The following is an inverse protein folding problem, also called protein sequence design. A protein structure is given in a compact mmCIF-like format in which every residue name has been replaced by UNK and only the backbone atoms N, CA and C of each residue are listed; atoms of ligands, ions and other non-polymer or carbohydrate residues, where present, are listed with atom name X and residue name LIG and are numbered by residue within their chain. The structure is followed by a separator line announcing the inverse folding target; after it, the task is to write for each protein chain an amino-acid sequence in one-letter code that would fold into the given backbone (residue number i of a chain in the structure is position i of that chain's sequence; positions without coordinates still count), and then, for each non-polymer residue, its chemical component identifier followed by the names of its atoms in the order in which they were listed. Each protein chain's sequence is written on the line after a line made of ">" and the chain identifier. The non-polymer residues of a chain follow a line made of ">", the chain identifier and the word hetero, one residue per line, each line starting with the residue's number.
data_IF_434851860588
#
_entry.id   IF_434851860588
#
_cell.length_a   1.000
_cell.length_b   1.000
_cell.length_c   1.000
_cell.angle_alpha   90.00
_cell.angle_beta   90.00
_cell.angle_gamma   90.00
#
_symmetry.space_group_name_H-M   'P 1'
#
loop_
_entity.id
_entity.type
_entity.pdbx_description
1 polymer ?
#
# COMPACT_ATOMS: atom_id res chain seq x y z
N UNK A 1 1.21 -1.71 27.04
CA UNK A 1 1.84 -2.51 25.49
C UNK A 1 1.27 -1.42 24.65
N UNK A 2 1.50 -1.65 23.32
CA UNK A 2 0.65 -0.60 21.69
C UNK A 2 -0.36 -0.18 21.79
N UNK A 3 -1.08 -1.00 22.05
CA UNK A 3 -3.43 -0.96 22.32
C UNK A 3 -3.13 0.38 23.03
N UNK A 4 -2.76 0.34 24.65
CA UNK A 4 -2.92 1.05 25.33
C UNK A 4 -2.24 2.41 24.96
N UNK A 5 -1.07 2.28 24.48
CA UNK A 5 -0.60 3.34 24.08
C UNK A 5 -1.41 4.46 22.89
N UNK A 6 -1.74 3.64 21.89
CA UNK A 6 -2.72 4.36 20.90
C UNK A 6 -4.09 4.70 21.87
N UNK A 7 -4.52 4.27 22.50
CA UNK A 7 -5.96 4.40 23.52
C UNK A 7 -5.26 5.74 24.32
N UNK A 8 -4.53 5.64 24.85
CA UNK A 8 -4.01 6.87 25.64
C UNK A 8 -4.06 8.30 24.95
N UNK A 9 -3.26 8.13 23.78
CA UNK A 9 -3.14 9.16 22.50
C UNK A 9 -4.26 9.76 22.13
N UNK A 10 -5.79 8.85 22.51
CA UNK A 10 -7.16 9.69 21.78
C UNK A 10 -7.03 9.43 20.61
N UNK A 11 -6.87 8.12 19.71
CA UNK A 11 -6.78 7.58 18.53
C UNK A 11 -8.05 7.00 18.41
N UNK A 12 -8.78 7.55 17.34
CA UNK A 12 -9.96 6.66 16.77
C UNK A 12 -9.90 5.77 15.97
N UNK A 13 -9.49 5.68 14.91
CA UNK A 13 -8.97 4.55 13.68
C UNK A 13 -7.68 4.34 13.75
N UNK A 14 -7.65 2.83 13.76
CA UNK A 14 -6.52 2.20 13.77
C UNK A 14 -6.66 0.89 11.99
N UNK A 15 -5.58 1.62 11.44
CA UNK A 15 -4.99 0.31 10.82
C UNK A 15 -4.00 -0.70 11.04
N UNK A 16 -4.69 -1.96 10.96
CA UNK A 16 -3.56 -3.13 11.68
C UNK A 16 -3.06 -3.94 9.93
N UNK A 17 -1.89 -4.35 10.12
CA UNK A 17 -0.93 -4.72 9.12
C UNK A 17 0.00 -5.65 9.41
N UNK A 18 -0.40 -6.92 8.69
CA UNK A 18 1.14 -8.34 8.93
C UNK A 18 0.87 -8.90 9.74
N UNK A 19 0.92 -10.43 10.09
CA UNK A 19 0.51 -11.04 11.16
C UNK A 19 -1.33 -11.26 11.06
N UNK A 20 -1.34 -12.23 12.52
CA UNK A 20 -2.62 -12.66 12.68
C UNK A 20 -3.98 -11.16 13.12
N UNK A 21 -4.76 -11.00 12.60
CA UNK A 21 -5.73 -10.07 13.13
C UNK A 21 -6.19 -10.30 14.52
N UNK A 22 -6.16 -11.56 15.26
CA UNK A 22 -6.90 -11.97 16.04
C UNK A 22 -6.04 -11.55 17.31
N UNK A 23 -4.91 -10.70 16.82
CA UNK A 23 -3.87 -10.26 18.02
C UNK A 23 -3.61 -9.33 18.66
N UNK A 24 -4.78 -8.17 17.92
CA UNK A 24 -5.04 -6.94 18.73
C UNK A 24 -6.61 -6.16 18.84
N UNK A 25 -7.14 -7.12 17.50
CA UNK A 25 -8.45 -6.43 17.06
C UNK A 25 -9.67 -6.42 18.60
N UNK A 26 -9.66 -7.72 18.92
CA UNK A 26 -10.55 -7.19 20.36
C UNK A 26 -10.53 -6.52 21.04
N UNK A 27 -9.20 -5.71 21.47
CA UNK A 27 -8.26 -5.40 22.58
C UNK A 27 -8.99 -3.53 21.96
N UNK A 28 -8.90 -3.90 20.90
CA UNK A 28 -9.12 -1.69 19.79
C UNK A 28 -10.40 -1.93 20.26
N UNK A 29 -11.15 -2.57 19.52
CA UNK A 29 -12.65 -2.83 19.62
C UNK A 29 -13.00 -2.93 20.66
N UNK A 30 -13.19 -3.57 21.52
CA UNK A 30 -12.90 -3.16 23.16
C UNK A 30 -13.03 -1.76 23.55
N UNK A 31 -12.28 -1.11 22.98
CA UNK A 31 -12.02 0.48 23.62
C UNK A 31 -12.61 1.07 22.71
N UNK A 32 -13.24 1.00 21.90
CA UNK A 32 -13.91 1.26 20.99
C UNK A 32 -14.11 2.32 19.74
N UNK A 33 -12.57 1.84 18.87
CA UNK A 33 -11.41 2.31 18.29
C UNK A 33 -12.75 1.10 17.03
N UNK A 34 -12.80 2.20 15.86
CA UNK A 34 -12.70 1.51 14.43
C UNK A 34 -10.94 1.36 13.78
N UNK A 35 -11.35 -0.18 13.62
CA UNK A 35 -10.76 -0.91 13.16
C UNK A 35 -10.47 -1.77 11.98
N UNK A 36 -9.24 -0.93 10.83
CA UNK A 36 -9.97 -1.99 9.60
C UNK A 36 -7.70 -2.69 9.52
N UNK A 37 -7.85 -3.87 8.75
CA UNK A 37 -7.19 -4.88 8.30
C UNK A 37 -6.50 -4.72 6.85
N UNK A 38 -5.18 -4.56 7.25
CA UNK A 38 -4.30 -4.83 5.58
C UNK A 38 -4.90 -6.42 5.19
N UNK A 39 -5.20 -6.85 4.53
CA UNK A 39 -5.21 -8.33 3.92
C UNK A 39 -4.81 -8.56 2.23
N UNK A 40 -3.51 -9.50 2.49
CA UNK A 40 -3.35 -9.61 0.94
C UNK A 40 -3.77 -10.43 -0.06
N UNK A 41 -4.81 -11.06 0.41
CA UNK A 41 -5.50 -12.92 0.18
C UNK A 41 -6.82 -12.67 0.38
N UNK A 42 -7.93 -13.61 -0.29
CA UNK A 42 -9.17 -13.81 0.24
C UNK A 42 -9.50 -14.42 1.67
N UNK A 43 -8.16 -15.49 2.02
CA UNK A 43 -8.76 -16.19 3.19
C UNK A 43 -7.79 -15.49 4.62
N UNK A 44 -7.13 -14.52 4.72
CA UNK A 44 -6.96 -12.69 5.39
C UNK A 44 -8.00 -12.30 5.57
N UNK A 45 -8.54 -11.81 4.50
CA UNK A 45 -9.92 -11.05 4.15
C UNK A 45 -11.17 -11.53 5.10
N UNK A 46 -11.66 -12.89 5.08
CA UNK A 46 -12.72 -13.85 5.80
C UNK A 46 -12.00 -13.66 6.97
N UNK A 47 -11.21 -13.95 7.66
CA UNK A 47 -10.11 -14.26 8.61
C UNK A 47 -10.16 -12.85 9.52
N UNK A 48 -9.80 -11.52 8.75
CA UNK A 48 -10.02 -10.63 9.24
C UNK A 48 -11.62 -9.93 9.79
N UNK A 49 -12.63 -10.57 8.83
CA UNK A 49 -13.60 -10.15 9.59
C UNK A 49 -14.47 -11.00 10.39
N UNK A 50 -14.10 -12.56 10.19
CA UNK A 50 -14.71 -13.12 11.45
C UNK A 50 -14.35 -12.63 12.67
N UNK A 51 -12.61 -11.84 13.21
CA UNK A 51 -12.10 -10.63 13.72
C UNK A 51 -13.11 -10.21 14.23
N UNK A 52 -13.76 -9.62 13.69
CA UNK A 52 -14.91 -8.14 13.78
C UNK A 52 -14.44 -6.82 13.58
N UNK A 53 -13.30 -6.77 12.87
CA UNK A 53 -12.72 -5.94 12.27
C UNK A 53 -14.05 -4.68 11.41
N UNK A 54 -13.54 -3.15 11.72
CA UNK A 54 -14.95 -2.90 10.73
C UNK A 54 -14.75 -2.46 9.26
N UNK A 55 -13.38 -2.78 8.49
CA UNK A 55 -13.12 -2.57 7.33
C UNK A 55 -11.76 -3.32 7.09
N UNK A 56 -11.82 -3.13 5.91
CA UNK A 56 -10.31 -3.76 4.97
C UNK A 56 -9.51 -2.79 4.28
N UNK A 57 -8.41 -3.37 4.25
CA UNK A 57 -7.47 -2.66 3.17
C UNK A 57 -7.06 -3.78 2.54
N UNK A 58 -7.39 -3.87 1.24
CA UNK A 58 -7.41 -5.25 0.28
C UNK A 58 -6.13 -4.64 -0.35
N UNK A 59 -5.11 -5.39 -0.28
CA UNK A 59 -3.58 -4.51 -0.93
C UNK A 59 -3.04 -5.60 -2.13
N UNK A 60 -3.06 -5.64 -3.18
CA UNK A 60 -2.34 -6.27 -4.53
C UNK A 60 -1.05 -6.18 -4.72
N UNK A 61 -0.25 -7.14 -5.33
CA UNK A 61 1.25 -7.35 -5.42
C UNK A 61 1.92 -6.06 -5.96
N UNK A 62 1.19 -5.18 -6.99
CA UNK A 62 1.73 -3.88 -6.85
C UNK A 62 1.73 -2.99 -6.21
N UNK A 63 1.82 -3.05 -4.93
CA UNK A 63 2.12 -2.03 -3.61
C UNK A 63 3.56 -2.35 -3.23
N UNK A 64 3.77 -0.91 -3.11
CA UNK A 64 5.14 -1.41 -2.34
C UNK A 64 5.56 -1.66 -1.18
N UNK A 65 6.50 -2.14 0.29
CA UNK A 65 6.54 -2.61 0.99
C UNK A 65 6.22 -3.91 1.36
N UNK A 66 5.77 -4.50 2.57
CA UNK A 66 6.02 -5.85 2.88
C UNK A 66 4.62 -6.34 2.14
N UNK A 67 4.93 -7.50 1.40
CA UNK A 67 3.78 -8.35 0.65
C UNK A 67 3.38 -9.59 1.22
N UNK A 68 2.42 -10.05 0.81
CA UNK A 68 2.49 -11.98 0.54
C UNK A 68 3.71 -12.37 -0.11
N UNK A 69 4.21 -13.67 -0.03
CA UNK A 69 5.24 -14.26 -1.16
C UNK A 69 4.76 -14.89 -2.27
N UNK A 70 3.26 -15.15 -2.16
CA UNK A 70 2.19 -15.49 -3.28
C UNK A 70 1.03 -14.54 -3.80
N UNK A 71 2.04 -13.11 -4.04
CA UNK A 71 0.53 -12.00 -4.69
C UNK A 71 -0.23 -12.20 -5.61
N UNK A 72 -1.40 -11.47 -5.38
CA UNK A 72 -2.03 -11.16 -6.35
C UNK A 72 -2.31 -10.19 -6.58
N UNK A 73 -2.33 -9.88 -8.06
CA UNK A 73 -3.00 -8.28 -8.40
C UNK A 73 -4.03 -7.37 -8.17
N UNK A 74 -4.33 -6.71 -7.47
CA UNK A 74 -5.62 -6.06 -7.08
C UNK A 74 -6.51 -5.63 -8.14
N UNK A 75 -6.41 -6.17 -9.40
CA UNK A 75 -7.58 -6.11 -10.22
C UNK A 75 -8.11 -7.38 -10.33
N UNK A 76 -7.58 -8.80 -9.86
CA UNK A 76 -7.95 -9.97 -9.36
C UNK A 76 -8.63 -9.96 -7.84
N UNK A 77 -7.80 -9.73 -6.86
CA UNK A 77 -7.96 -9.72 -5.64
C UNK A 77 -9.34 -8.56 -5.03
N UNK A 78 -9.19 -7.43 -5.38
CA UNK A 78 -10.30 -6.95 -4.99
C UNK A 78 -11.66 -7.01 -5.73
N UNK A 79 -12.27 -7.23 -6.51
CA UNK A 79 -13.47 -7.85 -6.80
C UNK A 79 -13.59 -9.31 -5.91
N UNK A 80 -12.70 -9.90 -6.31
CA UNK A 80 -12.73 -10.99 -5.26
C UNK A 80 -13.19 -11.08 -3.88
N UNK A 81 -12.31 -10.08 -3.18
CA UNK A 81 -12.83 -9.83 -1.31
C UNK A 81 -13.61 -9.76 -1.72
N UNK A 82 -14.26 -7.86 -2.26
CA UNK A 82 -16.15 -8.14 -2.26
C UNK A 82 -16.95 -8.62 -2.42
N UNK A 83 -16.95 -9.77 -3.53
CA UNK A 83 -17.94 -11.01 -3.48
C UNK A 83 -17.92 -11.50 -2.57
N UNK A 84 -17.06 -11.99 -1.24
CA UNK A 84 -17.11 -12.77 0.05
C UNK A 84 -17.78 -11.59 1.13
N UNK A 85 -17.47 -10.61 1.30
CA UNK A 85 -17.62 -9.71 2.41
C UNK A 85 -18.43 -8.53 2.07
N UNK A 86 -18.97 -7.46 3.11
CA UNK A 86 -20.08 -6.77 2.93
C UNK A 86 -19.36 -5.39 3.81
N UNK A 87 -18.05 -5.56 4.85
CA UNK A 87 -17.20 -4.21 4.98
C UNK A 87 -16.52 -3.45 4.29
N UNK A 88 -16.89 -2.46 4.78
CA UNK A 88 -16.23 -1.14 3.59
C UNK A 88 -14.20 -1.60 3.18
N UNK A 89 -14.20 -1.91 2.06
CA UNK A 89 -13.04 -1.74 1.41
C UNK A 89 -12.43 -0.30 1.66
N UNK A 90 -10.86 -0.30 1.47
CA UNK A 90 -9.79 0.39 0.78
C UNK A 90 -9.39 -0.16 0.07
N UNK A 91 -9.17 0.20 -1.05
CA UNK A 91 -8.36 -0.79 -1.76
C UNK A 91 -6.95 0.00 -1.39
N UNK A 92 -5.69 -0.67 -1.88
CA UNK A 92 -4.51 -0.44 -2.33
C UNK A 92 -3.28 -1.23 -2.91
N UNK A 93 -2.22 -0.20 -3.10
CA UNK A 93 -1.88 -1.25 -4.61
C UNK A 93 -2.57 -0.91 -5.89
N UNK A 94 -0.80 -0.36 -6.59
CA UNK A 94 -1.82 0.35 -7.87
C UNK A 94 -2.39 2.00 -8.46
N UNK A 95 -2.60 1.75 -6.75
CA UNK A 95 -3.71 3.79 -6.90
C UNK A 95 -2.45 4.78 -6.84
N UNK A 96 -2.91 6.00 -7.93
CA UNK A 96 -2.00 7.41 -7.96
C UNK A 96 -2.96 8.36 -8.43
N UNK A 97 -3.46 8.02 -8.72
CA UNK A 97 -4.92 9.03 -9.17
C UNK A 97 -6.09 9.09 -9.59
N UNK A 98 -6.99 10.09 -10.10
CA UNK A 98 -8.47 9.86 -9.85
C UNK A 98 -9.12 8.69 -11.13
N UNK A 99 -8.49 8.73 -11.89
CA UNK A 99 -8.76 7.32 -12.64
C UNK A 99 -8.24 5.93 -12.12
N UNK A 100 -7.69 5.71 -11.58
CA UNK A 100 -7.21 4.23 -10.85
C UNK A 100 -8.19 4.28 -9.96
N UNK A 101 -8.63 5.78 -8.85
CA UNK A 101 -9.61 5.57 -8.14
C UNK A 101 -10.74 5.28 -8.41
N UNK A 102 -11.25 5.85 -9.79
CA UNK A 102 -12.73 5.53 -10.33
C UNK A 102 -12.59 3.69 -10.58
N UNK A 103 -11.64 3.24 -11.38
CA UNK A 103 -11.23 1.67 -11.03
C UNK A 103 -11.84 1.13 -10.04
N UNK A 104 -10.90 1.16 -8.82
CA UNK A 104 -10.78 0.66 -7.90
C UNK A 104 -12.93 0.61 -7.18
N UNK A 105 -13.62 1.55 -7.08
CA UNK A 105 -14.79 1.82 -6.62
C UNK A 105 -16.04 1.01 -7.92
N UNK A 106 -15.34 0.79 -9.33
CA UNK A 106 -16.00 0.34 -10.26
C UNK A 106 -15.82 -1.53 -9.81
N UNK A 107 -14.44 -2.12 -9.16
CA UNK A 107 -14.14 -3.55 -8.47
C UNK A 107 -14.97 -3.26 -6.88
N UNK A 108 -15.58 -2.32 -6.77
CA UNK A 108 -16.35 -2.44 -5.33
C UNK A 108 -15.83 -2.16 -4.06
N UNK A 109 -14.43 -1.06 -4.30
CA UNK A 109 -14.39 -0.63 -2.62
C UNK A 109 -14.86 0.87 -2.86
N UNK A 110 -14.73 1.26 -1.74
CA UNK A 110 -14.95 2.72 -1.02
C UNK A 110 -14.14 3.72 -1.15
N UNK A 111 -12.60 3.35 -1.31
CA UNK A 111 -11.46 4.69 -0.96
C UNK A 111 -10.48 3.59 -1.74
N UNK A 112 -9.69 4.66 -2.10
CA UNK A 112 -7.60 3.95 -2.06
C UNK A 112 -7.02 4.64 -1.32
N UNK A 113 -6.05 3.56 -1.22
CA UNK A 113 -4.73 4.40 -0.39
C UNK A 113 -3.46 3.83 -0.92
N UNK A 114 -2.88 5.38 -0.69
CA UNK A 114 -1.16 5.32 -1.80
C UNK A 114 -0.20 5.38 -0.85
N UNK A 115 0.74 4.78 -1.10
CA UNK A 115 1.81 4.62 -0.52
C UNK A 115 2.80 5.26 -1.35
N UNK A 116 3.42 4.64 -2.60
CA UNK A 116 4.76 5.24 -3.27
C UNK A 116 4.20 6.81 -3.40
N UNK A 117 2.86 7.19 -3.61
CA UNK A 117 2.26 8.36 -3.85
C UNK A 117 2.71 9.73 -3.29
N UNK A 118 2.62 9.08 -1.57
CA UNK A 118 3.08 9.72 -0.54
C UNK A 118 4.15 10.28 -0.12
N UNK A 119 5.18 9.08 -0.53
CA UNK A 119 6.62 8.80 0.00
C UNK A 119 7.31 9.92 -0.97
N UNK A 120 7.19 10.18 -2.59
CA UNK A 120 7.23 10.71 -3.18
C UNK A 120 6.26 12.36 -3.11
N UNK A 121 5.83 12.62 -2.01
CA UNK A 121 5.01 13.94 -1.54
C UNK A 121 5.83 15.39 -0.95
N UNK A 122 5.98 16.10 -1.40
CA UNK A 122 6.77 18.01 -0.87
C UNK A 122 6.59 17.52 0.43
N UNK A 123 5.82 17.74 1.37
CA UNK A 123 5.50 17.56 2.68
C UNK A 123 5.94 15.61 3.33
N UNK A 124 6.65 14.88 2.53
CA UNK A 124 6.84 13.47 3.11
C UNK A 124 8.74 13.87 3.27
N UNK A 125 9.19 13.28 4.65
CA UNK A 125 10.12 13.28 5.23
C UNK A 125 11.10 12.70 4.89
N UNK A 126 11.01 12.44 3.95
CA UNK A 126 12.14 11.12 3.37
C UNK A 126 13.01 11.93 2.70
N UNK A 127 14.22 12.02 2.26
CA UNK A 127 15.39 12.75 1.59
C UNK A 127 14.89 12.62 0.22
N UNK A 128 15.51 13.67 -0.24
CA UNK A 128 14.89 14.29 -1.97
C UNK A 128 15.41 13.03 -2.62
N UNK A 129 16.49 12.16 -2.75
CA UNK A 129 17.23 11.08 -3.29
C UNK A 129 16.15 10.10 -3.59
N UNK A 130 15.32 9.57 -2.54
CA UNK A 130 14.02 8.46 -2.89
C UNK A 130 12.79 9.07 -3.52
N UNK A 131 12.45 10.59 -3.45
CA UNK A 131 11.59 11.06 -3.96
C UNK A 131 12.28 11.41 -5.59
N UNK A 132 12.77 11.42 -5.98
CA UNK A 132 13.91 11.87 -7.42
C UNK A 132 13.81 10.38 -8.14
N UNK A 133 14.59 9.47 -7.11
CA UNK A 133 14.40 7.77 -7.85
C UNK A 133 12.95 6.92 -8.29
N UNK A 134 11.96 7.84 -7.47
CA UNK A 134 10.60 7.26 -7.93
C UNK A 134 9.97 8.16 -8.72
N UNK A 135 10.56 9.40 -9.29
CA UNK A 135 9.75 10.04 -10.04
C UNK A 135 10.72 9.87 -11.47
N UNK A 136 11.95 9.42 -11.75
CA UNK A 136 12.66 8.68 -12.66
C UNK A 136 12.47 7.58 -12.69
N UNK A 137 11.96 6.73 -12.08
CA UNK A 137 11.79 5.28 -11.98
C UNK A 137 9.80 4.77 -13.26
N UNK A 138 10.59 3.71 -13.97
CA UNK A 138 9.77 3.27 -14.59
C UNK A 138 8.78 2.47 -14.29
N UNK A 139 7.89 1.61 -14.44
CA UNK A 139 6.99 0.81 -14.08
C UNK A 139 7.06 -0.45 -14.07
N UNK A 140 8.90 -1.02 -14.92
CA UNK A 140 9.73 -1.92 -14.33
C UNK A 140 10.61 -1.78 -13.63
N UNK A 141 10.82 -0.69 -12.83
CA UNK A 141 12.02 -0.78 -12.02
C UNK A 141 11.66 -1.06 -10.54
N UNK A 142 10.48 -1.96 -10.27
CA UNK A 142 10.49 -2.47 -8.64
C UNK A 142 11.30 -4.00 -8.98
N UNK A 143 11.43 -4.39 -7.87
CA UNK A 143 11.60 -5.75 -7.63
C UNK A 143 10.72 -6.60 -6.66
N UNK A 144 10.50 -7.88 -6.99
CA UNK A 144 9.58 -8.84 -5.54
C UNK A 144 10.64 -9.46 -5.16
N UNK A 145 11.31 -8.99 -4.10
CA UNK A 145 12.34 -9.73 -3.15
C UNK A 145 11.44 -10.43 -2.36
N UNK A 146 12.27 -11.85 -1.56
CA UNK A 146 12.33 -12.63 -0.69
C UNK A 146 11.00 -13.74 -1.00
N UNK A 147 10.40 -13.98 -2.00
CA UNK A 147 9.23 -14.98 -2.36
C UNK A 147 9.68 -16.41 -1.95
N UNK A 148 10.55 -16.72 -1.65
CA UNK A 148 11.45 -18.55 -0.73
C UNK A 148 10.59 -17.91 1.02
N UNK A 149 10.74 -16.67 1.78
CA UNK A 149 10.55 -16.63 2.74
C UNK A 149 9.35 -15.69 3.08
N UNK A 150 9.19 -15.35 4.53
CA UNK A 150 8.14 -14.56 4.87
C UNK A 150 8.41 -13.28 5.96
N UNK A 151 7.85 -12.48 5.91
CA UNK A 151 7.02 -11.46 4.58
C UNK A 151 8.17 -11.62 3.56
N UNK A 152 7.51 -11.41 1.61
CA UNK A 152 8.12 -11.03 0.98
C UNK A 152 7.77 -9.29 1.33
N UNK A 153 8.74 -8.68 -0.14
CA UNK A 153 8.46 -7.45 -0.31
C UNK A 153 8.74 -6.66 -1.64
N UNK A 154 8.36 -5.72 -1.61
CA UNK A 154 8.10 -4.73 -2.97
C UNK A 154 8.93 -3.66 -2.67
N UNK A 155 10.06 -3.22 -3.76
CA UNK A 155 11.04 -2.39 -3.68
C UNK A 155 11.67 -1.66 -4.89
N UNK A 156 12.11 -0.24 -4.93
CA UNK A 156 12.70 0.25 -6.05
C UNK A 156 14.14 -0.55 -6.57
N UNK A 157 14.05 -1.00 -7.79
CA UNK A 157 15.59 -1.49 -8.03
C UNK A 157 17.10 -0.80 -7.64
N UNK A 158 17.69 -1.46 -7.00
CA UNK A 158 19.36 -0.59 -6.67
C UNK A 158 20.00 -2.06 -6.78
N UNK A 159 21.53 -1.40 -6.61
CA UNK A 159 22.55 -2.15 -6.80
C UNK A 159 21.96 -3.08 -5.74
N UNK A 160 21.56 -3.27 -4.44
CA UNK A 160 21.45 -4.21 -3.04
C UNK A 160 20.36 -5.02 -4.19
N UNK A 161 19.07 -4.04 -4.21
CA UNK A 161 17.84 -4.73 -4.65
C UNK A 161 18.01 -6.21 -5.85
N UNK A 162 18.77 -5.68 -6.44
CA UNK A 162 19.26 -6.64 -8.12
C UNK A 162 20.05 -7.36 -7.70
N UNK A 163 20.62 -7.52 -6.06
CA UNK A 163 21.68 -8.71 -6.08
C UNK A 163 20.78 -9.81 -5.13
N UNK A 164 19.72 -9.05 -4.38
CA UNK A 164 18.34 -9.85 -3.40
C UNK A 164 17.97 -10.70 -4.53
N UNK A 165 17.61 -10.27 -5.46
CA UNK A 165 16.50 -10.47 -6.61
C UNK A 165 16.74 -11.77 -7.26
N UNK A 166 18.48 -11.84 -7.16
CA UNK A 166 19.49 -13.09 -8.00
C UNK A 166 19.37 -13.64 -6.88
N UNK A 167 19.40 -13.92 -5.90
CA UNK A 167 19.48 -14.79 -4.42
C UNK A 167 18.69 -15.09 -3.58
N UNK A 168 17.93 -15.59 -4.11
CA UNK A 168 16.55 -15.73 -3.61
C UNK A 168 16.09 -16.44 -2.38
N UNK A 169 17.54 -17.69 -2.40
CA UNK A 169 17.82 -18.29 -0.86
C UNK A 169 18.39 -17.46 0.29
N UNK A 170 18.32 -15.93 0.06
CA UNK A 170 18.97 -15.13 0.96
C UNK A 170 18.06 -14.44 1.50
N UNK A 171 17.42 -14.06 2.75
CA UNK A 171 16.18 -13.47 3.08
C UNK A 171 16.83 -12.46 3.34
N UNK A 172 15.93 -11.45 2.45
CA UNK A 172 15.82 -9.87 2.44
C UNK A 172 15.86 -9.15 3.49
N UNK A 173 15.15 -9.94 4.89
CA UNK A 173 15.07 -9.37 6.00
C UNK A 173 15.93 -9.10 6.76
N UNK A 174 16.90 -10.02 6.30
CA UNK A 174 18.53 -10.06 7.16
C UNK A 174 18.91 -9.39 6.80
N UNK A 175 19.04 -8.19 5.23
CA UNK A 175 19.79 -7.27 4.48
C UNK A 175 19.07 -6.10 4.38
N UNK A 176 18.14 -6.43 5.30
CA UNK A 176 16.94 -4.54 5.19
C UNK A 176 18.16 -3.91 5.20
N UNK A 177 19.14 -3.64 5.98
CA UNK A 177 20.26 -2.38 5.91
C UNK A 177 19.69 -1.17 7.16
N UNK A 178 20.27 0.35 6.47
CA UNK A 178 20.02 1.42 7.62
C UNK A 178 18.86 1.95 7.16
N UNK A 179 17.71 1.31 7.43
CA UNK A 179 15.82 2.40 7.09
C UNK A 179 16.69 4.34 7.47
N UNK A 180 17.11 4.63 8.25
CA UNK A 180 17.60 5.54 9.04
C UNK A 180 18.81 6.53 7.85
N UNK A 181 19.33 6.05 7.18
CA UNK A 181 20.50 6.51 6.54
C UNK A 181 19.68 6.32 5.13
N UNK A 182 18.74 5.34 4.65
CA UNK A 182 17.50 5.71 3.47
C UNK A 182 16.70 6.90 3.78
N UNK A 183 16.02 6.96 4.84
CA UNK A 183 14.51 7.90 5.12
C UNK A 183 15.42 8.70 4.61
N UNK A 184 16.66 9.09 5.97
CA UNK A 184 16.68 10.64 6.28
C UNK A 184 18.48 11.25 5.51
N UNK A 185 19.63 10.22 5.38
CA UNK A 185 20.43 10.45 4.82
C UNK A 185 20.56 10.49 3.39
N UNK A 186 19.52 9.97 2.47
CA UNK A 186 19.08 9.92 0.95
C UNK A 186 20.55 8.97 0.61
N UNK A 187 20.94 7.56 1.26
CA UNK A 187 21.87 6.85 1.00
C UNK A 187 20.75 5.65 0.54
N UNK A 188 20.74 5.73 -1.23
CA UNK A 188 19.58 4.71 -1.91
C UNK A 188 19.89 2.96 -1.11
N UNK A 189 21.46 2.67 -1.38
CA UNK A 189 22.07 1.18 -1.21
C UNK A 189 22.35 1.15 0.47
N UNK A 190 21.88 2.16 1.03
CA UNK A 190 22.36 1.90 3.02
C UNK A 190 20.80 0.66 3.13
N UNK A 191 19.58 0.97 2.54
CA UNK A 191 18.74 0.11 3.05
C UNK A 191 17.67 -0.51 1.89
N UNK A 192 16.39 -1.19 1.80
CA UNK A 192 15.34 -1.63 0.98
C UNK A 192 14.18 -0.36 0.37
N UNK A 193 14.70 0.28 -0.32
CA UNK A 193 13.76 1.04 -1.00
C UNK A 193 12.77 0.36 -1.32
N UNK A 194 11.23 0.55 -0.14
CA UNK A 194 9.87 0.23 -0.38
C UNK A 194 8.76 1.06 -1.50
N UNK A 195 9.04 0.48 -2.75
CA UNK A 195 8.04 0.97 -3.53
C UNK A 195 7.47 0.56 -4.66
N UNK A 196 6.12 0.82 -4.73
CA UNK A 196 5.29 -0.11 -5.47
C UNK A 196 5.54 0.59 -7.14
N UNK A 197 4.64 -0.14 -8.16
CA UNK A 197 4.77 -0.07 -9.25
C UNK A 197 4.56 1.03 -10.15
N UNK A 198 3.37 1.48 -9.60
CA UNK A 198 2.73 3.14 -9.74
C UNK A 198 3.85 4.36 -9.71
N UNK A 199 5.41 4.05 -9.22
CA UNK A 199 6.20 4.76 -9.75
C UNK A 199 6.36 5.05 -11.01
N UNK A 200 6.46 4.30 -11.84
CA UNK A 200 6.20 4.47 -13.33
C UNK A 200 5.36 5.41 -13.90
N UNK A 201 4.04 5.94 -13.04
CA UNK A 201 3.16 7.06 -13.22
C UNK A 201 3.13 8.31 -12.41
N UNK A 202 4.32 8.47 -11.97
CA UNK A 202 4.81 9.39 -10.47
C UNK A 202 5.97 10.53 -11.71
N UNK A 203 5.64 11.46 -12.20
CA UNK A 203 6.50 12.31 -12.91
C UNK A 203 6.98 13.58 -12.12
N UNK A 204 6.31 13.85 -10.96
CA UNK A 204 6.77 14.98 -10.44
C UNK A 204 7.07 14.86 -8.66
N UNK A 205 7.54 15.34 -8.01
CA UNK A 205 7.34 16.36 -6.43
C UNK A 205 6.02 17.18 -6.50
N UNK A 206 5.46 16.85 -5.51
CA UNK A 206 4.07 17.47 -5.51
C UNK A 206 3.68 17.74 -4.05
N UNK A 207 2.44 18.80 -3.80
CA UNK A 207 2.19 19.31 -2.57
C UNK A 207 1.39 17.93 -2.01
N UNK A 208 0.67 17.50 -0.95
CA UNK A 208 -0.32 16.45 -0.69
C UNK A 208 -1.71 17.34 -1.13
N UNK A 209 -1.93 18.40 -0.79
CA UNK A 209 -2.98 18.70 -1.02
C UNK A 209 -2.98 18.69 -2.33
N UNK A 210 -2.30 19.21 -3.57
CA UNK A 210 -2.81 19.16 -4.89
C UNK A 210 -2.64 17.97 -5.46
N UNK A 211 -2.05 16.62 -4.81
CA UNK A 211 -2.28 15.00 -5.07
C UNK A 211 -3.86 14.93 -4.44
N UNK A 212 -4.07 14.77 -3.65
CA UNK A 212 -5.57 14.47 -3.10
C UNK A 212 -6.78 15.33 -3.72
N UNK A 213 -6.17 17.00 -4.06
CA UNK A 213 -7.29 17.60 -5.15
C UNK A 213 -7.34 17.07 -6.01
N UNK A 214 -6.36 16.97 -6.85
CA UNK A 214 -6.51 16.09 -8.25
C UNK A 214 -6.82 14.55 -8.36
N UNK A 215 -6.86 13.86 -7.60
CA UNK A 215 -7.40 12.76 -7.39
C UNK A 215 -8.73 12.89 -7.22
N UNK A 216 -9.19 13.61 -6.20
CA UNK A 216 -10.96 13.63 -6.42
C UNK A 216 -11.18 14.59 -7.95
N UNK A 217 -10.73 15.03 -8.11
CA UNK A 217 -11.24 16.41 -9.32
C UNK A 217 -11.49 14.66 -10.73
N UNK A 218 -10.51 14.22 -10.89
CA UNK A 218 -9.86 13.59 -11.81
C UNK A 218 -10.87 11.88 -11.95
N UNK A 219 -11.04 11.57 -10.45
CA UNK A 219 -11.99 10.88 -10.17
C UNK A 219 -13.93 11.04 -10.82
N UNK A 220 -14.57 12.27 -10.16
CA UNK A 220 -15.56 12.62 -10.98
C UNK A 220 -15.42 13.36 -12.05
N UNK A 221 -14.23 13.54 -12.71
CA UNK A 221 -14.30 13.75 -14.32
C UNK A 221 -13.77 12.18 -15.06
N UNK A 222 -13.95 11.45 -14.67
CA UNK A 222 -13.33 9.90 -15.02
C UNK A 222 -14.92 9.50 -15.38
N UNK A 223 -15.60 9.81 -13.73
CA UNK A 223 -16.96 8.96 -13.76
C UNK A 223 -18.22 10.08 -15.17
N UNK A 224 -17.69 11.32 -15.03
CA UNK A 224 -19.04 12.12 -15.99
C UNK A 224 -18.74 11.38 -17.16
N UNK A 225 -16.78 11.49 -17.77
CA UNK A 225 -16.55 10.90 -18.85
C UNK A 225 -17.30 9.18 -19.15
N UNK A 226 -16.83 8.30 -18.46
CA UNK A 226 -17.98 6.81 -18.83
C UNK A 226 -19.56 7.21 -18.58
N UNK A 227 -19.50 7.36 -17.83
CA UNK A 227 -21.12 8.18 -18.06
C UNK A 227 -21.80 8.50 -19.34
N UNK A 228 -21.49 9.63 -19.87
CA UNK A 228 -21.74 10.71 -21.13
C UNK A 228 -21.70 9.09 -22.77
N UNK A 229 -20.06 9.06 -22.42
CA UNK A 229 -20.06 7.90 -23.21
C UNK A 229 -20.68 6.33 -23.57
N UNK A 230 -20.85 5.77 -22.78
CA UNK A 230 -21.74 4.53 -22.51
C UNK A 230 -23.23 4.59 -22.63
N UNK A 231 -23.60 5.86 -21.55
CA UNK A 231 -25.21 6.39 -20.87
C UNK A 231 -25.80 6.97 -21.92
N UNK A 232 -24.98 7.45 -22.24
CA UNK A 232 -25.50 8.39 -23.05
C UNK A 232 -25.56 8.92 -24.30
#
# INVERSE_FOLDING_TARGET
>A
GIVNFVIDQGVRFVTTSAGNPERYTSQLKAAGLTVFHVVPNLSAAIKAVECGVDGLVVEGGEGGGFKNPRDVATMVLLPLVRSQVDVPIIAAGGFVDGKSMAAAFALGAEAVQMGTRMVSALESPVHENWKNAIVNAKETDTVFLNRMHSPALRALRTDKTTRLENSPEVNAMAEFGKAIDLYFGGDMESAIALTGQVCGRIDSVRSVRDILEDVRREFFETLEAMSNRYLG
#
